data_IF_682828666750
#
_entry.id   IF_682828666750
#
_cell.length_a   1.000
_cell.length_b   1.000
_cell.length_c   1.000
_cell.angle_alpha   90.00
_cell.angle_beta   90.00
_cell.angle_gamma   90.00
#
_symmetry.space_group_name_H-M   'P 1'
#
loop_
_entity.id
_entity.type
_entity.pdbx_description
1 polymer ?
#
# COMPACT_ATOMS: atom_id res chain seq x y z
N UNK A 1 -14.36 -2.92 8.06
CA UNK A 1 -13.81 -2.49 8.89
C UNK A 1 -13.27 -1.69 8.70
N UNK A 2 -11.81 -1.77 7.91
CA UNK A 2 -10.89 -1.48 7.35
C UNK A 2 -11.03 0.54 7.50
N UNK A 3 -12.36 0.72 6.22
CA UNK A 3 -12.60 1.62 5.98
C UNK A 3 -12.83 3.13 7.27
N UNK A 4 -13.55 2.78 8.07
CA UNK A 4 -13.58 3.16 9.74
C UNK A 4 -12.83 3.91 10.42
N UNK A 5 -11.47 2.92 10.37
CA UNK A 5 -10.27 3.09 10.86
C UNK A 5 -9.56 4.22 10.29
N UNK A 6 -9.40 3.90 9.13
CA UNK A 6 -8.46 5.02 7.74
C UNK A 6 -9.23 6.28 7.86
N UNK A 7 -10.94 6.66 7.59
CA UNK A 7 -11.63 7.78 7.88
C UNK A 7 -11.74 8.12 9.34
N UNK A 8 -11.30 7.95 10.55
CA UNK A 8 -11.85 8.44 11.83
C UNK A 8 -10.35 8.74 12.02
N UNK A 9 -9.04 7.61 11.60
CA UNK A 9 -7.82 8.45 11.77
C UNK A 9 -7.23 9.78 11.02
N UNK A 10 -7.75 9.84 9.80
CA UNK A 10 -7.56 10.71 8.74
C UNK A 10 -8.40 12.26 9.48
N UNK A 11 -9.57 12.27 9.51
CA UNK A 11 -10.22 12.92 10.03
C UNK A 11 -9.82 13.44 11.40
N UNK A 12 -9.40 12.61 12.41
CA UNK A 12 -8.85 13.30 13.76
C UNK A 12 -7.65 13.80 13.19
N UNK A 13 -6.75 13.75 12.65
CA UNK A 13 -5.14 14.44 12.18
C UNK A 13 -5.48 15.35 10.76
N UNK A 14 -6.46 15.37 10.06
CA UNK A 14 -6.65 16.94 9.53
C UNK A 14 -7.58 17.41 10.62
N UNK A 15 -8.32 17.71 11.45
CA UNK A 15 -8.60 18.77 12.49
C UNK A 15 -7.61 19.42 13.14
N UNK A 16 -6.57 18.34 13.28
CA UNK A 16 -5.35 18.94 14.53
C UNK A 16 -4.59 19.73 13.69
N UNK A 17 -4.40 19.40 12.17
CA UNK A 17 -3.94 19.98 10.95
C UNK A 17 -2.26 19.57 10.74
N UNK A 18 -2.07 18.07 11.17
CA UNK A 18 -1.37 17.26 11.01
C UNK A 18 -0.95 16.75 9.79
N UNK A 19 -1.82 16.70 8.68
CA UNK A 19 -2.45 16.40 7.78
C UNK A 19 -2.88 17.56 6.59
N UNK A 20 -3.04 17.40 5.70
CA UNK A 20 -3.87 18.17 4.47
C UNK A 20 -5.44 17.57 4.86
N UNK A 21 -6.69 17.88 4.66
CA UNK A 21 -8.00 17.68 4.38
C UNK A 21 -7.87 16.69 3.14
N UNK A 22 -8.44 15.26 3.39
CA UNK A 22 -8.55 14.58 1.93
C UNK A 22 -9.66 13.71 2.02
N UNK A 23 -9.78 13.55 0.81
CA UNK A 23 -10.96 12.39 -0.37
C UNK A 23 -10.75 11.39 0.28
N UNK A 24 -11.44 10.63 0.69
CA UNK A 24 -11.37 9.17 1.09
C UNK A 24 -11.79 8.25 0.33
N UNK A 25 -12.00 7.50 -0.24
CA UNK A 25 -12.10 6.30 -1.21
C UNK A 25 -12.06 4.68 -0.97
N UNK A 26 -13.12 4.22 -0.33
CA UNK A 26 -13.33 2.89 0.19
C UNK A 26 -13.58 1.98 -0.98
N UNK A 27 -13.03 0.95 -1.70
CA UNK A 27 -13.76 -0.20 -2.29
C UNK A 27 -14.24 -1.10 -1.65
N UNK A 28 -15.42 -1.44 -1.52
CA UNK A 28 -16.14 -2.93 -0.67
C UNK A 28 -15.66 -3.86 -2.12
N UNK A 29 -14.72 -4.78 -1.51
CA UNK A 29 -14.33 -5.92 -1.96
C UNK A 29 -14.68 -7.11 -1.42
N UNK A 30 -16.32 -7.17 -0.26
CA UNK A 30 -16.36 -8.68 0.80
C UNK A 30 -16.37 -9.97 0.02
N UNK A 31 -17.21 -9.93 -1.30
CA UNK A 31 -16.83 -11.27 -1.80
C UNK A 31 -16.23 -11.62 -2.73
N UNK A 32 -15.62 -11.10 -3.24
CA UNK A 32 -14.62 -10.40 -4.51
C UNK A 32 -12.94 -10.12 -4.19
N UNK A 33 -12.53 -9.74 -3.30
CA UNK A 33 -11.34 -9.85 -2.51
C UNK A 33 -10.36 -10.66 -2.67
N UNK A 34 -10.45 -11.52 -2.98
CA UNK A 34 -9.78 -12.71 -2.95
C UNK A 34 -9.44 -12.70 -4.39
N UNK A 35 -9.87 -12.84 -5.45
CA UNK A 35 -9.80 -12.42 -6.77
C UNK A 35 -9.43 -11.51 -7.36
N UNK A 36 -9.49 -10.14 -6.72
CA UNK A 36 -9.43 -9.46 -7.82
C UNK A 36 -7.71 -8.18 -6.80
N UNK A 37 -7.25 -8.88 -5.58
CA UNK A 37 -6.01 -8.37 -5.40
C UNK A 37 -4.73 -9.47 -4.52
N UNK A 38 -5.41 -10.53 -5.25
CA UNK A 38 -4.05 -11.69 -4.53
C UNK A 38 -3.65 -12.54 -5.97
N UNK A 39 -4.09 -12.04 -7.48
CA UNK A 39 -3.90 -12.99 -8.17
C UNK A 39 -3.04 -12.05 -9.45
N UNK A 40 -1.60 -12.66 -8.89
CA UNK A 40 -0.41 -12.35 -9.66
C UNK A 40 0.53 -13.22 -10.41
N UNK A 41 0.59 -13.25 -12.12
CA UNK A 41 1.75 -14.26 -12.48
C UNK A 41 2.77 -14.29 -11.64
N UNK A 42 3.02 -15.28 -11.72
CA UNK A 42 4.32 -16.06 -11.35
C UNK A 42 5.68 -15.63 -11.78
N UNK A 43 5.90 -15.03 -12.91
CA UNK A 43 6.96 -15.11 -13.78
C UNK A 43 7.37 -13.39 -13.52
N UNK A 44 6.17 -12.74 -14.42
CA UNK A 44 6.09 -11.17 -14.84
C UNK A 44 5.46 -10.49 -13.10
N UNK A 45 5.16 -11.25 -12.41
CA UNK A 45 4.74 -10.51 -11.05
C UNK A 45 3.45 -9.60 -11.55
N UNK A 46 2.64 -9.49 -12.53
CA UNK A 46 1.41 -8.47 -13.20
C UNK A 46 0.00 -9.25 -12.70
N UNK A 47 -0.60 -8.31 -12.27
CA UNK A 47 -1.98 -9.05 -12.07
C UNK A 47 -2.58 -9.77 -13.49
N UNK A 48 -2.94 -10.30 -13.33
CA UNK A 48 -3.64 -11.30 -14.08
C UNK A 48 -5.27 -11.76 -13.74
N UNK A 49 -6.20 -12.45 -14.68
CA UNK A 49 -7.94 -12.60 -14.08
C UNK A 49 -8.33 -10.99 -13.88
N UNK A 50 -9.39 -11.16 -12.93
CA UNK A 50 -9.77 -10.19 -12.35
C UNK A 50 -9.05 -9.30 -11.38
N UNK A 51 -8.09 -9.93 -10.99
CA UNK A 51 -6.92 -8.56 -10.12
C UNK A 51 -6.50 -7.74 -11.65
N UNK A 52 -6.26 -7.97 -12.88
CA UNK A 52 -6.00 -7.14 -14.09
C UNK A 52 -6.91 -6.34 -13.82
N UNK A 53 -8.25 -6.30 -14.34
CA UNK A 53 -9.64 -5.86 -14.43
C UNK A 53 -9.72 -5.02 -12.96
N UNK A 54 -9.00 -5.60 -11.77
CA UNK A 54 -9.78 -4.84 -10.99
C UNK A 54 -8.57 -3.72 -10.84
N UNK A 55 -6.94 -3.78 -11.70
CA UNK A 55 -6.51 -2.39 -11.69
C UNK A 55 -7.09 -1.52 -12.61
N UNK A 56 -7.59 -1.83 -13.98
CA UNK A 56 -7.72 -1.09 -14.67
C UNK A 56 -8.58 -0.26 -14.17
N UNK A 57 -9.87 -1.00 -13.52
CA UNK A 57 -10.65 0.08 -13.20
C UNK A 57 -10.18 0.84 -12.13
N UNK A 58 -9.52 0.86 -11.21
CA UNK A 58 -8.65 1.79 -10.35
C UNK A 58 -8.33 2.69 -11.23
N UNK A 59 -7.30 2.21 -12.42
CA UNK A 59 -6.78 3.67 -13.22
C UNK A 59 -7.59 4.07 -14.20
N UNK A 60 -7.61 3.34 -14.89
CA UNK A 60 -8.96 3.62 -16.29
C UNK A 60 -10.25 4.68 -15.81
N UNK A 61 -10.52 4.39 -14.89
CA UNK A 61 -12.58 4.42 -14.38
C UNK A 61 -12.32 5.39 -12.84
N UNK A 62 -12.20 4.55 -11.57
CA UNK A 62 -12.25 5.35 -10.71
C UNK A 62 -11.47 6.65 -10.02
N UNK A 63 -10.09 6.12 -10.45
CA UNK A 63 -9.04 7.97 -10.47
C UNK A 63 -9.42 9.09 -11.54
N UNK A 64 -9.74 9.10 -12.56
CA UNK A 64 -10.43 9.79 -13.71
C UNK A 64 -11.57 10.02 -13.00
N UNK A 65 -13.03 9.27 -12.74
CA UNK A 65 -13.70 10.01 -12.10
C UNK A 65 -13.25 10.89 -10.65
N UNK A 66 -13.24 10.65 -10.11
CA UNK A 66 -12.73 11.55 -8.85
C UNK A 66 -11.82 12.86 -9.25
N UNK A 67 -10.58 12.95 -9.95
CA UNK A 67 -10.09 13.77 -10.75
C UNK A 67 -11.30 14.46 -11.73
N UNK A 68 -12.09 14.33 -12.23
CA UNK A 68 -12.97 15.15 -13.05
C UNK A 68 -13.70 15.91 -12.08
N UNK A 69 -14.73 14.93 -10.86
CA UNK A 69 -15.47 15.45 -10.22
C UNK A 69 -15.57 16.47 -8.76
N UNK A 70 -13.85 16.09 -8.31
CA UNK A 70 -14.13 16.36 -6.93
C UNK A 70 -12.71 17.49 -7.38
N UNK A 71 -12.13 18.43 -6.25
CA UNK A 71 -11.12 18.92 -6.36
C UNK A 71 -9.86 18.07 -5.40
N UNK A 72 -8.82 17.62 -6.33
CA UNK A 72 -8.14 16.73 -5.77
C UNK A 72 -6.80 17.16 -6.03
N UNK A 73 -5.71 16.97 -5.60
CA UNK A 73 -4.30 17.48 -5.92
C UNK A 73 -3.95 15.94 -6.48
N UNK A 74 -2.75 15.80 -7.17
CA UNK A 74 -2.07 14.64 -8.17
C UNK A 74 -1.10 13.88 -6.83
N UNK A 75 -0.87 14.20 -5.85
CA UNK A 75 -0.41 13.15 -4.77
C UNK A 75 -1.57 11.92 -4.13
N UNK A 76 -1.49 11.13 -4.16
CA UNK A 76 -2.80 9.93 -4.02
C UNK A 76 -2.24 8.92 -3.23
N UNK A 77 -2.94 8.60 -2.20
CA UNK A 77 -2.16 7.25 -1.66
C UNK A 77 -2.75 6.08 -1.22
N UNK A 78 -2.35 4.75 -1.25
CA UNK A 78 -3.55 3.62 -1.90
C UNK A 78 -2.86 2.69 -0.31
N UNK A 79 -3.69 2.32 0.84
CA UNK A 79 -3.38 1.35 1.58
C UNK A 79 -3.99 0.15 1.21
N UNK A 80 -3.27 -0.66 2.22
CA UNK A 80 -4.09 -2.21 2.01
C UNK A 80 -3.66 -3.11 3.52
N UNK A 81 -4.29 -4.11 3.81
CA UNK A 81 -3.38 -5.05 4.49
C UNK A 81 -3.77 -6.37 3.96
N UNK A 82 -2.63 -7.20 4.42
CA UNK A 82 -2.67 -8.69 3.94
C UNK A 82 -2.05 -8.53 2.26
N UNK A 83 -3.26 -9.57 1.81
CA UNK A 83 -2.85 -9.55 0.48
C UNK A 83 -3.15 -7.82 -0.23
N UNK A 84 -4.75 -7.12 0.38
CA UNK A 84 -4.47 -6.01 -0.59
C UNK A 84 -3.62 -5.12 -0.19
N UNK A 85 -2.36 -5.22 0.36
CA UNK A 85 -1.57 -4.70 0.73
C UNK A 85 0.36 -5.05 -0.73
N UNK A 86 0.42 -6.09 -0.42
CA UNK A 86 0.75 -6.85 -1.47
C UNK A 86 0.27 -6.18 -3.18
N UNK A 87 -1.15 -6.02 -3.39
CA UNK A 87 -1.53 -5.67 -4.63
C UNK A 87 -1.16 -4.12 -4.31
N UNK A 88 -1.46 -3.06 -3.53
CA UNK A 88 -1.06 -2.04 -3.35
C UNK A 88 0.65 -1.62 -3.37
N UNK A 89 1.59 -2.29 -3.07
CA UNK A 89 2.84 -2.85 -3.34
C UNK A 89 2.97 -2.98 -5.05
N UNK A 90 2.02 -3.21 -6.05
CA UNK A 90 2.00 -3.81 -7.12
C UNK A 90 2.67 -2.40 -7.84
N UNK A 91 1.87 -1.56 -7.50
CA UNK A 91 1.71 -0.31 -8.09
C UNK A 91 2.85 0.54 -8.18
N UNK A 92 3.87 0.55 -7.45
CA UNK A 92 5.01 0.53 -7.16
C UNK A 92 6.57 0.14 -8.09
N UNK A 93 5.90 -0.82 -8.71
CA UNK A 93 6.18 -1.52 -9.73
C UNK A 93 6.12 -0.92 -11.21
N UNK A 94 5.35 -0.04 -11.45
CA UNK A 94 5.10 0.80 -12.38
C UNK A 94 6.18 2.25 -12.42
N UNK A 95 6.95 2.16 -13.96
CA UNK A 95 7.67 3.89 -13.94
C UNK A 95 7.00 4.71 -13.78
N UNK A 96 5.51 5.17 -13.95
CA UNK A 96 5.41 6.33 -13.20
C UNK A 96 4.23 5.82 -12.57
N UNK A 97 4.49 5.63 -11.42
CA UNK A 97 3.35 5.18 -10.25
C UNK A 97 2.17 6.44 -10.29
N UNK A 98 1.07 5.66 -10.56
CA UNK A 98 -0.44 6.28 -9.94
C UNK A 98 -0.26 6.67 -8.83
N UNK A 99 -0.05 5.97 -7.71
CA UNK A 99 -0.16 6.57 -6.26
C UNK A 99 1.26 6.57 -5.95
N UNK A 100 1.55 7.62 -5.69
CA UNK A 100 2.84 7.94 -4.91
C UNK A 100 3.59 7.98 -3.56
N UNK A 101 1.93 7.75 -2.84
CA UNK A 101 2.11 7.09 -1.67
C UNK A 101 1.28 5.91 -1.02
N UNK A 102 2.13 4.84 -0.89
CA UNK A 102 1.70 3.40 -0.15
C UNK A 102 1.88 3.35 1.27
N UNK A 103 1.04 2.84 1.55
CA UNK A 103 0.48 2.40 3.43
C UNK A 103 0.33 1.01 3.20
N UNK A 104 1.11 0.41 3.40
CA UNK A 104 1.62 -1.86 3.29
C UNK A 104 1.34 -1.91 4.24
N UNK A 105 0.31 -2.50 4.85
CA UNK A 105 0.72 -3.02 6.74
C UNK A 105 0.20 -4.96 6.58
N UNK A 106 1.31 -5.32 6.82
CA UNK A 106 1.35 -6.47 6.96
C UNK A 106 0.93 -7.35 5.72
N UNK A 107 1.93 -7.10 4.85
CA UNK A 107 1.95 -7.43 3.08
C UNK A 107 2.16 -8.80 3.28
N UNK A 108 0.96 -9.87 2.60
CA UNK A 108 1.40 -11.05 2.11
C UNK A 108 2.27 -11.06 0.88
N UNK A 109 3.31 -11.21 0.79
CA UNK A 109 4.36 -10.48 -0.02
C UNK A 109 4.04 -12.26 -1.21
N UNK A 110 4.21 -11.74 -2.45
CA UNK A 110 4.53 -12.64 -3.55
C UNK A 110 5.91 -13.07 -3.48
N UNK A 111 5.78 -14.21 -4.69
CA UNK A 111 7.35 -14.52 -4.50
C UNK A 111 8.00 -13.61 -5.20
N UNK A 112 9.21 -13.44 -5.02
CA UNK A 112 10.20 -12.51 -5.77
C UNK A 112 10.00 -10.50 -5.51
N UNK A 113 8.22 -10.17 -5.39
CA UNK A 113 8.27 -9.60 -5.04
C UNK A 113 9.28 -8.05 -4.13
N UNK A 114 9.51 -8.48 -3.27
CA UNK A 114 10.93 -7.52 -2.64
C UNK A 114 12.23 -7.37 -3.49
N UNK A 115 12.46 -8.42 -4.31
CA UNK A 115 13.76 -8.17 -5.87
C UNK A 115 13.41 -7.10 -6.25
N UNK A 116 11.64 -7.04 -6.83
CA UNK A 116 11.18 -5.85 -7.89
C UNK A 116 11.32 -4.80 -7.24
N UNK A 117 10.35 -4.57 -5.97
CA UNK A 117 10.11 -3.27 -5.54
C UNK A 117 11.73 -2.67 -4.73
N UNK A 118 12.77 -3.66 -4.62
CA UNK A 118 13.80 -2.50 -4.46
C UNK A 118 14.73 -2.29 -5.88
N UNK A 119 14.61 -3.44 -6.64
CA UNK A 119 15.28 -2.51 -8.36
C UNK A 119 14.16 -1.59 -8.95
N UNK A 120 12.82 -1.41 -8.58
CA UNK A 120 12.57 -0.42 -8.99
C UNK A 120 12.20 0.95 -8.52
N UNK A 121 12.45 0.62 -6.79
CA UNK A 121 12.62 2.15 -5.65
C UNK A 121 13.71 2.40 -5.78
N UNK A 122 15.31 1.58 -5.94
CA UNK A 122 16.25 1.90 -6.24
C UNK A 122 16.55 3.18 -7.39
N UNK A 123 15.48 3.32 -8.80
CA UNK A 123 16.19 3.61 -9.77
C UNK A 123 14.75 4.50 -9.87
N UNK A 124 14.09 5.00 -9.02
CA UNK A 124 12.82 5.81 -9.11
C UNK A 124 13.10 7.18 -9.02
N UNK A 125 12.68 7.83 -10.14
CA UNK A 125 12.64 9.30 -10.58
C UNK A 125 11.69 9.74 -10.06
N UNK A 126 10.02 9.09 -9.62
CA UNK A 126 9.30 9.75 -9.00
C UNK A 126 9.40 9.60 -7.37
N UNK A 127 9.10 11.18 -6.66
CA UNK A 127 8.49 11.27 -5.35
C UNK A 127 7.56 10.33 -4.58
N UNK A 128 8.66 9.14 -4.31
CA UNK A 128 7.78 8.17 -3.71
C UNK A 128 7.73 8.20 -1.65
N UNK A 129 6.39 8.00 -1.28
CA UNK A 129 6.11 7.66 -0.01
C UNK A 129 6.32 6.29 0.26
N UNK A 130 6.47 5.52 1.11
CA UNK A 130 6.12 4.26 1.03
C UNK A 130 6.23 4.20 2.66
N UNK A 131 5.34 3.78 3.32
CA UNK A 131 5.50 2.91 4.74
C UNK A 131 4.53 1.57 4.88
N UNK A 132 5.62 0.94 5.28
CA UNK A 132 5.16 -0.65 5.32
C UNK A 132 5.06 -1.10 7.25
N UNK A 133 4.44 -1.66 7.42
CA UNK A 133 3.82 -2.19 8.89
C UNK A 133 3.86 -3.62 9.17
N UNK A 134 4.08 -4.20 10.14
CA UNK A 134 4.11 -5.58 10.74
C UNK A 134 4.25 -5.56 12.26
N UNK A 135 4.44 -6.33 12.64
CA UNK A 135 4.28 -6.92 14.18
C UNK A 135 5.13 -8.39 14.53
N UNK A 136 5.46 -8.25 15.87
CA UNK A 136 6.52 -9.80 15.96
C UNK A 136 5.56 -10.71 16.35
N UNK A 137 4.24 -10.20 16.95
CA UNK A 137 3.18 -11.01 16.82
C UNK A 137 2.23 -11.75 15.75
N UNK A 138 2.77 -10.80 14.53
CA UNK A 138 2.11 -11.11 13.39
C UNK A 138 2.20 -12.97 12.81
N UNK A 139 1.89 -13.43 11.84
CA UNK A 139 1.78 -14.59 11.27
C UNK A 139 3.29 -14.67 10.91
N UNK A 140 4.11 -16.03 11.26
CA UNK A 140 5.62 -16.13 11.00
C UNK A 140 6.18 -15.46 9.85
N UNK A 141 5.15 -16.32 8.49
CA UNK A 141 5.40 -16.23 7.34
C UNK A 141 5.28 -14.69 7.07
N UNK A 142 4.28 -14.22 7.15
CA UNK A 142 4.69 -12.61 6.82
C UNK A 142 5.06 -12.03 7.16
N UNK A 143 5.53 -11.90 8.93
CA UNK A 143 6.41 -11.24 9.70
C UNK A 143 8.08 -11.31 8.97
N UNK A 144 8.08 -12.52 8.30
CA UNK A 144 9.25 -12.87 7.64
C UNK A 144 9.60 -12.11 6.67
N UNK A 145 8.94 -12.13 5.41
CA UNK A 145 8.63 -11.44 4.56
C UNK A 145 8.66 -9.90 4.46
N UNK A 146 8.32 -9.80 5.38
CA UNK A 146 7.89 -8.26 5.92
C UNK A 146 9.44 -7.69 6.32
N UNK A 147 10.26 -8.43 6.92
CA UNK A 147 11.71 -8.10 7.86
C UNK A 147 12.74 -7.85 6.73
N UNK A 148 12.23 -9.28 6.22
CA UNK A 148 13.48 -9.31 4.47
C UNK A 148 13.21 -8.23 3.39
N UNK A 149 12.21 -7.75 3.19
CA UNK A 149 11.91 -6.39 2.63
C UNK A 149 12.34 -5.19 3.33
N UNK A 150 11.81 -4.92 4.58
CA UNK A 150 12.59 -3.79 5.18
C UNK A 150 14.17 -4.08 5.43
N UNK A 151 14.95 -4.82 5.53
CA UNK A 151 16.34 -5.02 5.29
C UNK A 151 16.69 -4.42 3.87
N UNK A 152 15.87 -5.00 2.67
CA UNK A 152 16.39 -4.69 1.55
C UNK A 152 15.98 -3.09 1.03
N UNK A 153 14.80 -2.55 1.58
CA UNK A 153 14.48 -1.14 1.53
C UNK A 153 15.34 0.05 2.21
N UNK A 154 15.56 -0.74 3.41
CA UNK A 154 16.77 0.39 3.96
C UNK A 154 17.77 0.48 3.42
N UNK A 155 18.14 -0.03 2.34
CA UNK A 155 19.50 -0.45 2.19
C UNK A 155 19.16 0.66 0.93
N UNK A 156 18.08 1.15 0.48
CA UNK A 156 17.98 1.93 -0.51
C UNK A 156 18.77 3.44 -0.70
N UNK A 157 19.87 4.04 -1.28
CA UNK A 157 20.19 5.68 -1.22
C UNK A 157 19.53 6.10 -2.43
N UNK A 158 18.23 6.30 -2.28
CA UNK A 158 17.53 7.40 -3.29
C UNK A 158 16.90 8.34 -2.99
N UNK A 159 17.22 9.69 -3.15
CA UNK A 159 16.27 11.01 -2.58
C UNK A 159 14.79 11.08 -2.66
N UNK A 160 14.61 10.31 -3.94
CA UNK A 160 13.28 10.39 -4.71
C UNK A 160 12.62 9.36 -2.97
N UNK A 161 12.84 8.46 -2.78
CA UNK A 161 12.49 7.28 -1.70
C UNK A 161 11.90 7.91 -0.49
N UNK A 162 11.07 7.92 0.19
CA UNK A 162 10.88 8.17 1.42
C UNK A 162 10.28 7.23 1.97
N UNK A 163 11.20 6.23 2.62
CA UNK A 163 11.07 4.80 3.10
C UNK A 163 10.84 4.96 4.67
N UNK A 164 9.72 4.57 5.89
CA UNK A 164 9.33 4.29 6.94
C UNK A 164 9.09 2.86 6.98
N UNK A 165 9.66 2.12 8.32
CA UNK A 165 9.05 1.01 8.48
C UNK A 165 8.86 1.05 10.19
N UNK A 166 7.48 0.16 10.44
CA UNK A 166 6.82 0.67 12.07
C UNK A 166 6.75 -1.09 12.05
N UNK A 167 7.65 -1.81 12.89
CA UNK A 167 7.70 -2.72 13.67
C UNK A 167 7.48 -2.72 14.92
N UNK A 168 5.92 -3.53 15.34
CA UNK A 168 5.14 -3.49 16.74
C UNK A 168 5.70 -4.45 17.18
N UNK A 169 5.55 -4.70 18.67
CA UNK A 169 6.03 -6.13 19.39
C UNK A 169 5.12 -6.61 19.84
N UNK A 170 3.65 -6.70 19.92
CA UNK A 170 2.78 -7.11 20.96
C UNK A 170 1.69 -6.97 20.23
N UNK A 171 1.70 -6.55 19.20
CA UNK A 171 0.09 -6.17 18.13
C UNK A 171 0.13 -7.46 17.40
N UNK A 172 -1.56 -8.34 17.76
CA UNK A 172 -1.71 -9.42 16.55
C UNK A 172 -2.16 -8.66 15.10
N UNK A 173 -1.74 -9.54 14.58
CA UNK A 173 -2.08 -9.12 12.81
C UNK A 173 -3.31 -7.96 12.38
N UNK A 174 -4.42 -8.32 13.17
CA UNK A 174 -5.96 -7.82 12.99
C UNK A 174 -5.97 -6.79 13.60
N UNK A 175 -5.46 -6.12 14.57
CA UNK A 175 -5.24 -4.73 15.30
C UNK A 175 -4.34 -4.22 14.25
N UNK A 176 -3.27 -4.24 14.05
CA UNK A 176 -2.04 -3.47 12.78
C UNK A 176 -2.82 -2.39 12.11
N UNK A 177 -3.93 -2.55 11.36
CA UNK A 177 -4.53 -1.75 10.98
C UNK A 177 -4.73 -0.04 11.76
N UNK A 178 -5.27 -0.24 12.91
CA UNK A 178 -5.61 0.66 13.70
C UNK A 178 -4.91 1.49 14.24
N UNK A 179 -3.72 0.94 14.29
CA UNK A 179 -2.41 1.50 15.01
C UNK A 179 -1.22 1.88 14.19
N UNK A 180 -1.27 1.02 13.19
CA UNK A 180 -0.68 1.85 11.87
C UNK A 180 -0.54 2.65 11.16
N UNK A 181 -2.22 3.14 10.55
CA UNK A 181 -2.42 4.18 10.05
C UNK A 181 -2.13 5.61 10.58
N UNK A 182 -2.59 5.87 11.68
CA UNK A 182 -1.85 7.09 12.31
C UNK A 182 -0.42 7.20 12.26
N UNK A 183 -0.01 6.41 12.32
CA UNK A 183 1.55 6.47 12.65
C UNK A 183 2.57 6.79 11.10
N UNK A 184 1.29 6.27 10.03
CA UNK A 184 2.25 6.18 8.46
C UNK A 184 2.28 7.48 7.95
#
# INVERSE_FOLDING_TARGET
YMFNIVAGSVDYLSYWGDIPENLIVGINQKETRFKDSSVLDNITHTPITSTASFYDFIVNELIPYFSKNFRISNFRVILGHERTANFANFFLLKKNPVFRGVISISPKISKNMNTYLYENLSKTNSNIVYTLSSSKKDFESIFKDVIELQNSLDSINNKNLKFKSLIFDEENHYILPSISVPKS
#
